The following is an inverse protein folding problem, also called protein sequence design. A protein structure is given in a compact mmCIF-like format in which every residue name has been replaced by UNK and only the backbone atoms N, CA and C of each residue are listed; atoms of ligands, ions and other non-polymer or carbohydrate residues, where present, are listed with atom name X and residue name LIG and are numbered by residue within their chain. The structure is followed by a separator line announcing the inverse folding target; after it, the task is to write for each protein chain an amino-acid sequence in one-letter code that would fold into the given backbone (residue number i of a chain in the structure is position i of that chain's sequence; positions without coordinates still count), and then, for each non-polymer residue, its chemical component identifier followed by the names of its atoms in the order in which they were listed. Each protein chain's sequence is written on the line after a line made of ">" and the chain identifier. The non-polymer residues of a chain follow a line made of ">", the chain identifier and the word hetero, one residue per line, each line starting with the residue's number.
data_IF_209632369063
#
_entry.id   IF_209632369063
#
_cell.length_a   1.000
_cell.length_b   1.000
_cell.length_c   1.000
_cell.angle_alpha   90.00
_cell.angle_beta   90.00
_cell.angle_gamma   90.00
#
_symmetry.space_group_name_H-M   'P 1'
#
loop_
_entity.id
_entity.type
_entity.pdbx_description
1 polymer ?
#
# COMPACT_ATOMS: atom_id res chain seq x y z
N UNK A 1 1.90 29.35 -6.17
CA UNK A 1 3.06 28.48 -4.86
C UNK A 1 2.11 27.40 -4.49
N UNK A 2 2.83 26.14 -4.50
CA UNK A 2 2.49 25.36 -3.49
C UNK A 2 2.51 25.05 -2.45
N UNK A 3 1.45 24.87 -2.01
CA UNK A 3 1.49 24.51 -0.23
C UNK A 3 1.69 23.54 0.41
N UNK A 4 1.63 23.73 1.58
CA UNK A 4 3.05 22.12 2.15
C UNK A 4 1.43 22.45 3.53
N UNK A 5 1.55 20.78 3.60
CA UNK A 5 0.54 20.10 4.59
C UNK A 5 1.19 19.21 5.57
N UNK A 6 0.95 19.42 6.56
CA UNK A 6 1.23 18.18 8.02
C UNK A 6 0.26 17.44 7.65
N UNK A 7 0.49 15.56 7.22
CA UNK A 7 -0.38 15.31 7.09
C UNK A 7 -0.28 13.40 8.22
N UNK A 8 -0.92 12.66 8.97
CA UNK A 8 -0.99 11.92 9.19
C UNK A 8 -2.05 11.07 8.58
N UNK A 9 -1.45 9.94 8.40
CA UNK A 9 -2.22 8.72 7.91
C UNK A 9 -2.99 7.99 8.85
N UNK A 10 -4.28 8.07 8.98
CA UNK A 10 -5.08 7.21 9.86
C UNK A 10 -4.29 5.61 9.96
N UNK A 11 -4.64 5.00 10.76
CA UNK A 11 -4.75 3.24 10.74
C UNK A 11 -5.01 2.43 8.95
N UNK A 12 -6.26 2.92 8.98
CA UNK A 12 -7.11 2.49 7.82
C UNK A 12 -6.07 3.51 5.94
N UNK A 13 -6.12 4.72 6.59
CA UNK A 13 -5.05 5.09 5.18
C UNK A 13 -3.83 4.96 5.08
N UNK A 14 -3.22 4.23 6.30
CA UNK A 14 -1.42 3.45 6.43
C UNK A 14 -1.79 2.18 5.84
N UNK A 15 -3.04 1.66 6.01
CA UNK A 15 -3.53 -0.19 5.60
C UNK A 15 -3.52 -0.21 4.30
N UNK A 16 -4.62 0.78 3.61
CA UNK A 16 -4.75 1.17 2.21
C UNK A 16 -2.87 1.29 1.27
N UNK A 17 -2.51 2.25 1.86
CA UNK A 17 -1.12 2.34 1.13
C UNK A 17 0.05 1.73 0.99
N UNK A 18 0.08 0.39 2.57
CA UNK A 18 0.67 -0.60 1.97
C UNK A 18 0.20 -1.76 1.91
N UNK A 19 -0.63 -1.65 1.26
CA UNK A 19 -2.04 -2.80 0.65
C UNK A 19 -1.33 -2.09 -0.91
N UNK A 20 -1.41 -1.46 -0.85
CA UNK A 20 -1.29 -0.83 -2.69
C UNK A 20 0.69 -0.79 -2.85
N UNK A 21 1.50 -0.75 -2.24
CA UNK A 21 2.45 -1.41 -2.11
C UNK A 21 3.07 -2.37 -2.21
N UNK A 22 1.98 -3.64 -1.32
CA UNK A 22 2.29 -5.05 -1.31
C UNK A 22 2.26 -5.30 -2.44
N UNK A 23 0.69 -4.89 -3.29
CA UNK A 23 0.14 -5.39 -4.53
C UNK A 23 1.39 -5.29 -5.99
N UNK A 24 1.83 -3.54 -5.63
CA UNK A 24 2.49 -3.94 -6.73
C UNK A 24 3.96 -4.66 -6.76
N UNK A 25 4.50 -5.09 -5.27
CA UNK A 25 5.40 -6.18 -5.16
C UNK A 25 4.79 -7.18 -5.41
N UNK A 26 3.79 -7.68 -4.94
CA UNK A 26 3.19 -8.92 -5.72
C UNK A 26 3.28 -9.47 -6.97
N UNK A 27 2.46 -8.37 -8.13
CA UNK A 27 3.26 -8.09 -9.17
C UNK A 27 4.61 -8.84 -10.02
N UNK A 28 5.59 -7.57 -9.19
CA UNK A 28 7.00 -8.03 -9.38
C UNK A 28 7.17 -9.34 -9.20
N UNK A 29 7.15 -10.20 -7.68
CA UNK A 29 7.38 -11.32 -7.32
C UNK A 29 6.85 -12.03 -8.43
N UNK A 30 5.37 -12.26 -8.89
CA UNK A 30 4.59 -13.01 -9.32
C UNK A 30 5.44 -13.35 -11.20
N UNK A 31 5.59 -12.11 -11.35
CA UNK A 31 6.52 -12.03 -12.84
C UNK A 31 7.09 -12.86 -12.88
N UNK A 32 8.57 -12.32 -11.48
CA UNK A 32 10.21 -13.01 -11.16
C UNK A 32 9.91 -14.85 -11.12
N UNK A 33 8.57 -14.82 -10.79
CA UNK A 33 8.55 -16.24 -10.00
C UNK A 33 7.89 -17.12 -11.69
N UNK A 34 7.05 -16.89 -12.00
CA UNK A 34 6.95 -16.90 -13.89
C UNK A 34 8.09 -17.17 -14.73
N UNK A 35 8.99 -16.24 -15.02
CA UNK A 35 10.17 -16.67 -15.38
C UNK A 35 10.74 -17.65 -15.07
N UNK A 36 11.07 -17.47 -13.78
CA UNK A 36 11.81 -18.56 -13.11
C UNK A 36 11.26 -20.06 -13.71
N UNK A 37 10.04 -19.89 -13.62
CA UNK A 37 9.57 -21.66 -13.57
C UNK A 37 10.02 -21.55 -14.72
N UNK A 38 9.46 -21.34 -16.39
CA UNK A 38 9.88 -21.12 -17.68
C UNK A 38 10.97 -21.25 -17.93
N UNK A 39 11.99 -20.93 -17.65
CA UNK A 39 13.57 -21.17 -17.58
C UNK A 39 13.72 -22.22 -17.18
N UNK A 40 13.69 -22.73 -15.72
CA UNK A 40 14.32 -24.22 -15.41
C UNK A 40 12.95 -25.24 -15.69
N UNK A 41 12.66 -24.92 -17.53
CA UNK A 41 11.63 -26.09 -17.88
C UNK A 41 10.28 -26.49 -17.19
N UNK A 42 9.50 -25.47 -16.06
CA UNK A 42 8.10 -26.13 -15.65
C UNK A 42 7.15 -25.79 -16.22
N UNK A 43 6.00 -25.95 -15.61
CA UNK A 43 4.92 -25.80 -16.47
C UNK A 43 4.29 -24.60 -16.25
N UNK A 44 3.93 -23.92 -17.40
CA UNK A 44 3.68 -22.34 -17.79
C UNK A 44 2.47 -22.36 -17.26
N UNK A 45 1.25 -23.75 -17.18
CA UNK A 45 0.12 -23.37 -16.55
C UNK A 45 -0.11 -23.04 -15.24
N UNK A 46 0.69 -23.56 -14.59
CA UNK A 46 0.89 -23.81 -13.02
C UNK A 46 1.92 -22.79 -12.41
N UNK A 47 2.89 -21.78 -13.36
CA UNK A 47 3.00 -20.85 -12.77
C UNK A 47 2.36 -19.66 -13.17
N UNK A 48 1.38 -19.38 -14.02
CA UNK A 48 0.57 -18.45 -14.13
C UNK A 48 -0.60 -18.07 -12.70
N UNK A 49 -0.85 -19.41 -12.34
CA UNK A 49 -1.49 -19.42 -11.07
C UNK A 49 -0.96 -18.35 -9.97
N UNK A 50 0.34 -18.55 -9.38
CA UNK A 50 1.17 -17.88 -8.21
C UNK A 50 1.35 -16.28 -9.08
N UNK A 51 1.26 -15.92 -10.26
CA UNK A 51 1.44 -14.68 -10.93
C UNK A 51 -0.22 -13.81 -10.70
N UNK A 52 -1.05 -14.64 -10.48
CA UNK A 52 -2.20 -14.50 -10.25
C UNK A 52 -2.63 -13.97 -9.09
N UNK A 53 -2.44 -14.63 -8.21
CA UNK A 53 -2.58 -14.89 -6.62
C UNK A 53 -1.51 -13.61 -5.74
N UNK A 54 -0.30 -13.76 -6.09
CA UNK A 54 0.67 -12.77 -5.40
C UNK A 54 0.32 -11.77 -5.32
N UNK A 55 -0.20 -10.82 -6.00
CA UNK A 55 -0.68 -9.49 -6.00
C UNK A 55 -1.42 -9.31 -4.88
N UNK A 56 -2.29 -10.24 -4.95
CA UNK A 56 -3.59 -10.16 -3.76
C UNK A 56 -2.98 -10.78 -2.35
N UNK A 57 -2.47 -11.10 -2.48
CA UNK A 57 -1.92 -12.21 -1.17
C UNK A 57 -0.50 -11.25 -0.28
N UNK A 58 -0.01 -10.81 -1.33
CA UNK A 58 1.20 -9.65 -0.05
C UNK A 58 0.26 -8.52 -0.33
N UNK A 59 -0.50 -7.60 -0.94
CA UNK A 59 -1.29 -6.61 -1.20
C UNK A 59 -2.09 -6.81 0.92
N UNK A 60 -2.75 -8.27 0.59
CA UNK A 60 -3.28 -8.48 2.27
C UNK A 60 -2.38 -8.80 3.28
N UNK A 61 -1.43 -9.40 2.89
CA UNK A 61 -0.34 -9.36 4.00
C UNK A 61 0.19 -8.14 4.88
N UNK A 62 0.70 -7.63 3.72
CA UNK A 62 1.42 -5.74 3.63
C UNK A 62 0.35 -4.91 4.52
N UNK A 63 -1.20 -5.01 4.25
CA UNK A 63 -2.05 -4.65 4.63
C UNK A 63 -2.08 -4.99 6.20
N UNK A 64 -2.26 -6.23 6.23
CA UNK A 64 -2.29 -6.58 8.05
C UNK A 64 -0.69 -5.86 8.80
N UNK A 65 0.03 -6.14 8.28
CA UNK A 65 1.59 -5.53 8.67
C UNK A 65 1.22 -4.09 9.36
N UNK A 66 0.19 -3.47 7.99
CA UNK A 66 -0.13 -2.13 9.16
C UNK A 66 -0.45 -2.11 10.43
N UNK A 67 -1.24 -3.13 10.85
CA UNK A 67 -1.89 -3.23 12.13
C UNK A 67 -0.09 -3.15 13.38
N UNK A 68 0.56 -3.90 12.85
CA UNK A 68 1.57 -3.97 13.71
C UNK A 68 2.43 -3.26 13.43
N UNK A 69 3.04 -2.06 12.36
CA UNK A 69 4.03 -0.81 12.07
C UNK A 69 3.05 0.38 12.50
N UNK A 70 1.70 0.15 12.56
CA UNK A 70 1.14 1.55 12.90
C UNK A 70 1.41 2.19 14.62
N UNK A 71 1.62 1.72 15.41
CA UNK A 71 2.22 1.99 16.77
C UNK A 71 3.52 3.15 16.62
N UNK A 72 4.40 2.44 16.08
CA UNK A 72 5.54 2.62 15.50
C UNK A 72 5.57 4.16 14.65
N UNK A 73 4.81 3.83 13.37
CA UNK A 73 4.16 4.79 12.58
C UNK A 73 3.70 5.94 13.55
N UNK A 74 3.04 5.87 14.59
CA UNK A 74 2.15 6.95 15.04
C UNK A 74 3.28 7.53 16.04
N UNK A 75 4.02 6.88 16.71
CA UNK A 75 4.89 7.27 17.30
C UNK A 75 6.05 8.47 16.58
N UNK A 76 6.78 7.60 15.85
CA UNK A 76 7.51 8.64 14.62
C UNK A 76 6.92 9.83 14.08
N UNK A 77 5.41 9.83 13.62
CA UNK A 77 4.39 11.00 13.51
C UNK A 77 4.46 12.31 14.75
N UNK A 78 4.37 11.29 15.96
CA UNK A 78 4.74 12.53 17.06
C UNK A 78 5.97 12.95 17.47
N UNK A 79 6.78 11.92 17.06
CA UNK A 79 7.68 12.73 17.28
C UNK A 79 8.44 13.95 16.20
N UNK A 80 7.69 13.52 14.88
CA UNK A 80 8.31 14.46 13.78
C UNK A 80 7.57 15.20 13.35
N UNK A 81 6.36 15.64 14.14
CA UNK A 81 5.26 16.41 13.70
C UNK A 81 4.61 16.35 12.30
N UNK A 82 4.47 14.90 12.35
CA UNK A 82 3.90 14.22 10.98
C UNK A 82 4.54 14.51 9.79
N UNK A 83 3.81 13.93 8.80
CA UNK A 83 4.94 14.07 7.11
C UNK A 83 4.37 15.05 5.94
N UNK A 84 5.76 15.85 5.76
CA UNK A 84 4.76 16.87 4.76
C UNK A 84 4.48 16.44 3.70
N UNK A 85 3.35 16.68 3.29
CA UNK A 85 2.66 16.25 1.88
C UNK A 85 3.13 17.69 1.11
N UNK A 86 3.24 17.98 -0.24
CA UNK A 86 3.08 18.93 -1.06
C UNK A 86 1.94 18.12 -2.58
N UNK A 87 0.96 18.94 -2.70
CA UNK A 87 0.54 18.50 -4.13
C UNK A 87 -1.12 19.18 -4.14
N UNK A 88 -1.87 18.71 -4.61
CA UNK A 88 -3.42 18.91 -5.02
C UNK A 88 -4.17 18.54 -4.12
N UNK A 89 -4.43 18.93 -3.11
CA UNK A 89 -5.79 18.79 -2.09
C UNK A 89 -6.94 19.66 -1.89
N UNK A 90 -7.61 18.74 -2.44
CA UNK A 90 -9.37 19.56 -2.27
C UNK A 90 -9.74 19.10 -1.06
N UNK A 91 -10.08 20.45 -0.38
CA UNK A 91 -11.04 20.20 0.98
C UNK A 91 -12.28 19.23 0.55
N UNK A 92 -12.30 18.57 1.37
CA UNK A 92 -13.85 18.08 1.33
C UNK A 92 -14.62 19.03 2.11
N UNK A 93 -15.96 19.63 1.49
CA UNK A 93 -17.05 20.43 1.89
C UNK A 93 -17.68 19.74 2.74
N UNK A 94 -17.88 19.85 4.32
CA UNK A 94 -18.69 19.41 5.00
C UNK A 94 -20.01 19.38 4.67
N UNK A 95 -20.83 18.24 3.90
CA UNK A 95 -22.21 18.95 3.39
C UNK A 95 -22.76 19.26 4.65
N UNK A 96 -23.46 20.43 4.72
CA UNK A 96 -24.17 21.32 5.27
C UNK A 96 -25.65 20.36 5.83
N UNK A 97 -25.26 19.45 6.76
CA UNK A 97 -26.60 19.03 7.15
C UNK A 97 -27.51 20.41 7.49
N UNK A 98 -28.07 21.01 7.04
CA UNK A 98 -29.32 21.81 7.37
C UNK A 98 -30.50 20.92 7.91
N UNK A 99 -31.06 20.42 8.57
CA UNK A 99 -32.07 19.56 9.09
C UNK A 99 -33.07 21.02 9.59
#
# INVERSE_FOLDING_TARGET
>A
MVERYRVQLDLFGLMKLLALVGFGVGVIAGLALLIYTVMNGGNIIQAILPMIISPFSNALVTALFGLVSYPFYNWYCNRNRGQVLTGRFLKEQEANQDI
#
